data_IF_477568287200
#
_entry.id   IF_477568287200
#
_cell.length_a   1.000
_cell.length_b   1.000
_cell.length_c   1.000
_cell.angle_alpha   90.00
_cell.angle_beta   90.00
_cell.angle_gamma   90.00
#
_symmetry.space_group_name_H-M   'P 1'
#
loop_
_entity.id
_entity.type
_entity.pdbx_description
1 polymer ?
#
# COMPACT_ATOMS: atom_id res chain seq x y z
N UNK A 1 62.11 -7.55 3.02
CA UNK A 1 61.47 -8.58 1.88
C UNK A 1 60.56 -9.49 2.96
N UNK A 2 59.27 -9.24 2.83
CA UNK A 2 58.44 -10.26 3.93
C UNK A 2 56.98 -10.42 2.68
N UNK A 3 56.64 -11.76 2.00
CA UNK A 3 55.78 -11.52 1.35
C UNK A 3 53.99 -12.30 2.01
N UNK A 4 53.39 -11.69 1.78
CA UNK A 4 51.71 -11.74 2.63
C UNK A 4 51.37 -12.72 1.42
N UNK A 5 51.80 -14.03 1.19
CA UNK A 5 50.49 -14.46 0.41
C UNK A 5 48.89 -14.42 1.01
N UNK A 6 48.06 -13.68 0.49
CA UNK A 6 47.14 -14.13 0.06
C UNK A 6 46.15 -14.75 -0.29
N UNK A 7 46.00 -16.85 0.38
CA UNK A 7 45.56 -17.03 -0.38
C UNK A 7 43.83 -17.24 -0.56
N UNK A 8 42.87 -16.53 -1.61
CA UNK A 8 41.67 -16.68 -1.68
C UNK A 8 40.96 -17.90 -1.95
N UNK A 9 40.72 -18.73 -0.28
CA UNK A 9 40.13 -19.59 -0.72
C UNK A 9 38.12 -19.47 -0.81
N UNK A 10 38.38 -20.50 -2.10
CA UNK A 10 37.02 -20.14 -2.54
C UNK A 10 35.94 -20.76 -1.33
N UNK A 11 34.93 -20.09 -1.44
CA UNK A 11 34.00 -20.53 -0.46
C UNK A 11 33.19 -21.38 -1.03
N UNK A 12 33.08 -22.76 -0.64
CA UNK A 12 32.36 -24.03 -1.08
C UNK A 12 31.24 -23.88 -0.73
N UNK A 13 30.33 -24.11 -1.74
CA UNK A 13 28.95 -23.79 -2.10
C UNK A 13 28.14 -23.38 -0.93
N UNK A 14 27.75 -22.57 -0.24
CA UNK A 14 26.48 -22.13 0.10
C UNK A 14 24.86 -22.15 -0.75
N UNK A 15 24.47 -23.08 -0.61
CA UNK A 15 23.18 -23.33 -1.83
C UNK A 15 22.58 -21.95 -1.34
N UNK A 16 22.28 -20.87 -1.53
CA UNK A 16 21.58 -19.96 -1.82
C UNK A 16 20.03 -20.64 -0.83
N UNK A 17 19.48 -20.01 0.21
CA UNK A 17 17.89 -20.89 0.27
C UNK A 17 16.83 -20.28 -0.58
N UNK A 18 17.57 -19.40 -1.59
CA UNK A 18 16.45 -18.99 -2.42
C UNK A 18 16.15 -19.73 -3.76
N UNK A 19 16.87 -21.29 -3.91
CA UNK A 19 17.60 -21.37 -5.47
C UNK A 19 15.89 -22.27 -5.72
N UNK A 20 15.51 -22.29 -4.46
CA UNK A 20 13.48 -23.22 -4.76
C UNK A 20 12.72 -23.27 -3.84
N UNK A 21 12.20 -21.98 -4.06
CA UNK A 21 11.14 -21.88 -2.90
C UNK A 21 10.05 -22.68 -3.05
N UNK A 22 10.17 -22.96 -1.02
CA UNK A 22 8.79 -24.25 -0.84
C UNK A 22 7.96 -23.63 -1.15
N UNK A 23 6.45 -23.84 -1.06
CA UNK A 23 5.36 -24.07 -1.11
C UNK A 23 4.45 -23.21 -0.47
N UNK A 24 5.36 -23.50 0.83
CA UNK A 24 4.72 -22.73 2.69
C UNK A 24 5.44 -21.32 2.35
N UNK A 25 6.68 -21.19 1.60
CA UNK A 25 7.59 -19.82 1.66
C UNK A 25 6.49 -19.08 0.68
N UNK A 26 5.95 -19.52 -0.53
CA UNK A 26 5.43 -18.30 -1.30
C UNK A 26 4.32 -18.33 -0.79
N UNK A 27 3.65 -19.24 0.07
CA UNK A 27 2.28 -19.22 0.89
C UNK A 27 2.06 -17.66 1.73
N UNK A 28 3.22 -17.75 2.61
CA UNK A 28 3.53 -16.36 3.06
C UNK A 28 4.03 -15.44 2.83
N UNK A 29 4.55 -15.47 1.34
CA UNK A 29 4.95 -14.37 0.69
C UNK A 29 3.79 -13.50 0.46
N UNK A 30 2.35 -14.33 -0.28
CA UNK A 30 1.36 -13.93 -0.33
C UNK A 30 0.38 -12.94 0.71
N UNK A 31 0.67 -14.00 1.57
CA UNK A 31 -0.30 -13.46 2.94
C UNK A 31 -0.10 -12.25 3.43
N UNK A 32 1.79 -12.29 3.40
CA UNK A 32 2.61 -10.88 3.66
C UNK A 32 2.18 -9.99 2.88
N UNK A 33 1.90 -9.68 1.72
CA UNK A 33 1.12 -9.07 0.87
C UNK A 33 -0.12 -8.36 1.35
N UNK A 34 -0.96 -9.40 1.13
CA UNK A 34 -2.52 -9.40 1.40
C UNK A 34 -2.77 -8.36 2.89
N UNK A 35 -1.94 -8.58 3.49
CA UNK A 35 -2.53 -8.08 5.33
C UNK A 35 -1.65 -6.79 5.27
N UNK A 36 -0.46 -6.68 4.72
CA UNK A 36 -0.12 -5.02 4.06
C UNK A 36 -1.31 -4.07 3.43
N UNK A 37 -1.52 -5.17 2.24
CA UNK A 37 -2.19 -4.08 1.64
C UNK A 37 -3.91 -3.97 2.37
N UNK A 38 -3.99 -4.69 3.55
CA UNK A 38 -5.80 -4.84 3.84
C UNK A 38 -6.58 -5.26 3.44
N UNK A 39 -6.06 -6.40 2.26
CA UNK A 39 -7.01 -7.54 1.88
C UNK A 39 -7.63 -8.06 2.73
N UNK A 40 -8.45 -7.59 3.65
CA UNK A 40 -8.73 -8.67 4.66
C UNK A 40 -9.89 -9.85 4.88
N UNK A 41 -10.58 -9.40 3.51
CA UNK A 41 -11.69 -11.26 3.12
C UNK A 41 -10.53 -12.02 2.52
N UNK A 42 -9.95 -11.21 1.40
CA UNK A 42 -9.04 -12.30 0.72
C UNK A 42 -7.72 -13.05 1.53
N UNK A 43 -7.30 -12.07 2.52
CA UNK A 43 -6.36 -12.66 3.34
C UNK A 43 -6.73 -13.93 3.87
N UNK A 44 -8.27 -13.76 4.60
CA UNK A 44 -8.76 -14.46 5.46
C UNK A 44 -9.27 -15.84 5.00
N UNK A 45 -9.73 -15.99 3.13
CA UNK A 45 -10.08 -16.99 2.78
C UNK A 45 -8.64 -17.58 2.39
N UNK A 46 -7.73 -16.78 1.75
CA UNK A 46 -6.48 -17.69 1.68
C UNK A 46 -5.62 -18.36 2.59
N UNK A 47 -6.01 -17.83 3.44
CA UNK A 47 -5.24 -18.36 5.36
C UNK A 47 -6.40 -19.97 5.50
N UNK A 48 -7.44 -19.81 4.91
CA UNK A 48 -8.21 -21.03 5.62
C UNK A 48 -8.33 -22.18 4.27
N UNK A 49 -7.85 -21.70 2.70
CA UNK A 49 -7.23 -22.58 1.96
C UNK A 49 -6.02 -23.22 1.90
N UNK A 50 -4.93 -22.04 2.96
CA UNK A 50 -3.87 -22.72 3.24
C UNK A 50 -3.14 -23.53 3.94
N UNK A 51 -4.44 -23.55 5.35
CA UNK A 51 -3.99 -24.45 6.20
C UNK A 51 -4.30 -26.19 5.55
N UNK A 52 -3.56 -26.77 5.60
CA UNK A 52 -3.71 -28.07 5.47
C UNK A 52 -4.71 -28.62 6.09
N UNK A 53 -5.78 -29.15 6.05
CA UNK A 53 -6.30 -29.69 6.69
C UNK A 53 -5.48 -31.32 7.05
N UNK A 54 -5.06 -31.55 7.87
CA UNK A 54 -4.38 -32.12 8.65
C UNK A 54 -5.71 -33.77 8.73
N UNK A 55 -5.53 -34.15 8.06
CA UNK A 55 -6.62 -35.85 7.78
C UNK A 55 -6.00 -36.50 8.70
N UNK A 56 -6.61 -37.34 9.82
CA UNK A 56 -6.01 -37.80 10.29
C UNK A 56 -6.06 -39.49 9.72
N UNK A 57 -5.23 -40.42 9.83
CA UNK A 57 -5.12 -41.74 9.39
C UNK A 57 -6.57 -42.31 8.52
N UNK A 58 -7.71 -42.12 9.18
CA UNK A 58 -8.86 -41.95 8.96
C UNK A 58 -9.98 -41.51 7.87
N UNK A 59 -8.78 -40.68 7.50
CA UNK A 59 -9.25 -39.25 6.30
C UNK A 59 -10.16 -38.10 7.01
N UNK A 60 -10.38 -38.28 8.29
CA UNK A 60 -11.31 -36.86 8.65
C UNK A 60 -10.91 -35.78 8.80
N UNK A 61 -11.01 -35.22 8.93
CA UNK A 61 -10.43 -33.40 9.14
C UNK A 61 -10.41 -33.61 10.52
N UNK A 62 -9.05 -33.31 11.02
CA UNK A 62 -8.95 -32.94 12.33
C UNK A 62 -8.80 -30.81 12.61
N UNK A 63 -10.06 -31.07 12.78
CA UNK A 63 -10.30 -29.66 13.53
C UNK A 63 -9.26 -29.27 15.10
N UNK A 64 -7.96 -28.62 14.81
CA UNK A 64 -7.66 -28.69 15.96
C UNK A 64 -8.38 -27.44 16.66
N UNK A 65 -8.94 -28.24 17.58
CA UNK A 65 -9.63 -27.10 18.89
C UNK A 65 -8.49 -26.19 19.58
N UNK A 66 -9.33 -24.98 20.06
CA UNK A 66 -8.35 -24.32 20.72
C UNK A 66 -7.77 -24.83 22.03
N UNK A 67 -7.24 -26.28 22.37
CA UNK A 67 -6.71 -26.22 23.71
C UNK A 67 -5.09 -26.78 23.20
N UNK A 68 -4.76 -27.31 22.02
CA UNK A 68 -3.86 -27.86 21.78
C UNK A 68 -2.88 -26.65 21.10
N UNK A 69 -2.14 -26.39 22.77
CA UNK A 69 -1.03 -25.75 22.60
C UNK A 69 0.19 -26.46 23.28
N UNK A 70 0.75 -27.86 22.38
CA UNK A 70 1.74 -28.44 22.70
C UNK A 70 2.35 -28.93 21.19
N UNK A 71 2.82 -28.68 20.50
CA UNK A 71 3.56 -28.55 19.30
C UNK A 71 4.48 -27.49 19.38
N UNK A 72 6.03 -27.71 19.78
CA UNK A 72 7.29 -27.00 20.13
C UNK A 72 7.64 -26.34 18.55
N UNK A 73 8.42 -25.25 19.24
CA UNK A 73 8.70 -24.67 17.95
C UNK A 73 10.16 -24.99 17.55
N UNK A 74 10.42 -26.05 16.42
CA UNK A 74 12.13 -26.05 15.39
C UNK A 74 12.16 -25.26 15.11
N UNK A 75 13.05 -24.49 15.49
CA UNK A 75 14.22 -23.92 14.48
C UNK A 75 13.61 -22.19 14.35
N UNK A 76 14.09 -21.05 14.78
CA UNK A 76 14.08 -19.80 15.41
C UNK A 76 14.46 -19.49 13.74
N UNK A 77 13.77 -18.65 13.16
CA UNK A 77 14.10 -17.23 12.28
C UNK A 77 13.07 -16.37 12.32
N UNK A 78 13.51 -15.56 13.23
CA UNK A 78 12.83 -14.01 13.14
C UNK A 78 11.57 -13.85 12.32
N UNK A 79 10.51 -14.12 11.59
CA UNK A 79 9.57 -14.06 11.12
C UNK A 79 8.24 -13.12 11.82
N UNK A 80 8.09 -12.10 11.34
CA UNK A 80 7.03 -11.10 11.58
C UNK A 80 5.72 -11.97 11.76
N UNK A 81 5.53 -13.10 11.25
CA UNK A 81 4.32 -13.70 11.16
C UNK A 81 3.84 -14.22 12.54
N UNK A 82 5.14 -14.83 13.54
CA UNK A 82 5.11 -15.49 14.75
C UNK A 82 3.74 -15.05 15.68
N UNK A 83 2.61 -14.31 15.14
CA UNK A 83 1.50 -13.87 15.66
C UNK A 83 0.60 -14.95 15.51
N UNK A 84 -0.29 -14.78 16.18
CA UNK A 84 -1.45 -15.87 16.01
C UNK A 84 -2.48 -15.83 15.36
N UNK A 85 -3.44 -16.16 13.88
CA UNK A 85 -3.61 -15.33 12.67
C UNK A 85 -4.50 -14.59 13.19
N UNK A 86 -5.52 -14.83 14.36
CA UNK A 86 -6.65 -14.35 14.81
C UNK A 86 -6.17 -12.74 15.33
N UNK A 87 -5.15 -12.29 16.02
CA UNK A 87 -4.02 -11.24 16.32
C UNK A 87 -4.27 -10.50 14.86
N UNK A 88 -3.29 -11.16 13.91
CA UNK A 88 -2.85 -10.53 12.80
C UNK A 88 -4.23 -9.86 12.38
N UNK A 89 -4.96 -10.84 11.44
CA UNK A 89 -6.25 -10.33 10.68
C UNK A 89 -7.17 -9.45 11.72
N UNK A 90 -6.88 -9.14 13.14
CA UNK A 90 -7.73 -8.26 14.11
C UNK A 90 -6.88 -6.83 13.81
N UNK A 91 -5.72 -6.83 13.23
CA UNK A 91 -5.14 -5.45 13.07
C UNK A 91 -5.02 -4.70 12.02
N UNK A 92 -5.11 -6.17 11.10
CA UNK A 92 -5.36 -5.74 9.38
C UNK A 92 -7.04 -5.38 9.06
N UNK A 93 -7.68 -5.79 9.51
CA UNK A 93 -9.34 -5.42 9.84
C UNK A 93 -9.27 -3.69 10.38
N UNK A 94 -8.76 -3.02 11.59
CA UNK A 94 -8.51 -2.25 12.25
C UNK A 94 -7.85 -1.18 10.76
N UNK A 95 -7.15 -1.40 10.50
CA UNK A 95 -6.15 -0.69 9.49
C UNK A 95 -6.89 -0.49 8.42
N UNK A 96 -7.97 -1.59 7.76
CA UNK A 96 -8.60 -1.20 7.11
C UNK A 96 -9.78 -0.19 6.83
N UNK A 97 -10.47 -0.19 7.91
CA UNK A 97 -11.60 0.43 8.58
C UNK A 97 -10.90 1.73 8.86
N UNK A 98 -9.91 2.09 9.02
CA UNK A 98 -8.74 3.42 9.14
C UNK A 98 -8.78 4.33 7.66
N UNK A 99 -8.56 3.11 6.83
CA UNK A 99 -8.15 2.94 5.66
C UNK A 99 -9.53 3.87 4.80
N UNK A 100 -10.54 2.79 4.94
CA UNK A 100 -12.04 3.27 4.42
C UNK A 100 -12.58 4.32 4.82
N UNK A 101 -12.56 5.24 5.75
CA UNK A 101 -12.71 6.16 6.29
C UNK A 101 -11.55 7.36 6.12
N UNK A 102 -10.86 6.88 5.72
CA UNK A 102 -9.86 8.43 4.93
C UNK A 102 -10.47 8.30 3.60
N UNK A 103 -10.48 6.91 2.77
CA UNK A 103 -11.14 7.26 1.34
C UNK A 103 -12.55 7.87 1.18
N UNK A 104 -13.36 7.40 2.10
CA UNK A 104 -14.64 8.62 2.33
C UNK A 104 -14.71 9.71 2.62
N UNK A 105 -13.74 10.27 2.83
CA UNK A 105 -13.41 11.82 3.37
C UNK A 105 -13.57 12.02 5.02
N UNK A 106 -13.51 10.94 5.53
CA UNK A 106 -14.35 10.88 7.12
C UNK A 106 -13.23 10.74 8.05
N UNK A 107 -12.03 11.84 7.49
CA UNK A 107 -11.09 12.14 8.10
C UNK A 107 -11.09 12.28 9.73
N UNK A 108 -12.18 12.74 10.19
CA UNK A 108 -11.79 13.31 11.76
C UNK A 108 -12.64 12.07 12.74
N UNK A 109 -13.46 10.91 12.24
CA UNK A 109 -13.47 10.05 12.53
C UNK A 109 -12.41 8.51 12.51
N UNK A 110 -11.53 8.77 11.33
CA UNK A 110 -10.25 8.07 11.08
C UNK A 110 -9.12 8.40 12.01
N UNK A 111 -9.34 9.53 12.16
CA UNK A 111 -8.49 10.04 13.33
C UNK A 111 -8.80 9.50 14.84
N UNK A 112 -9.89 9.67 15.28
CA UNK A 112 -10.32 8.91 16.02
C UNK A 112 -9.90 7.76 16.35
N UNK A 113 -10.37 6.74 15.81
CA UNK A 113 -9.75 5.36 15.82
C UNK A 113 -8.52 4.97 15.39
N UNK A 114 -7.71 5.69 14.85
CA UNK A 114 -6.04 5.73 14.97
C UNK A 114 -5.67 6.17 16.70
N UNK A 115 -5.68 6.80 16.96
CA UNK A 115 -5.67 7.17 18.32
C UNK A 115 -6.40 5.98 19.10
N UNK A 116 -7.24 5.51 18.77
CA UNK A 116 -7.84 4.46 19.64
C UNK A 116 -7.35 3.17 19.56
N UNK A 117 -6.76 2.76 17.86
CA UNK A 117 -6.39 1.31 17.75
C UNK A 117 -4.35 1.66 17.69
N UNK A 118 -3.92 2.44 17.40
CA UNK A 118 -2.53 2.77 16.89
C UNK A 118 -2.36 4.59 17.47
N UNK A 119 -2.11 4.56 18.91
CA UNK A 119 -1.53 5.93 19.22
C UNK A 119 -0.40 6.28 18.89
N UNK A 120 0.36 5.09 19.27
CA UNK A 120 1.88 5.66 19.06
C UNK A 120 2.51 6.49 17.30
N UNK A 121 0.96 6.13 16.75
CA UNK A 121 1.50 6.79 15.17
C UNK A 121 1.31 8.38 15.04
N UNK A 122 0.32 8.84 15.98
CA UNK A 122 0.19 10.68 15.91
C UNK A 122 1.22 11.04 16.96
N UNK A 123 1.69 10.09 17.85
CA UNK A 123 2.32 10.96 19.20
C UNK A 123 3.99 10.88 18.93
N UNK A 124 4.57 11.60 19.24
CA UNK A 124 6.23 11.80 19.44
C UNK A 124 6.82 10.81 20.05
N UNK A 125 5.84 9.76 21.11
CA UNK A 125 6.97 8.93 21.99
C UNK A 125 7.09 7.70 21.53
N UNK A 126 8.60 7.60 20.60
CA UNK A 126 9.33 6.55 20.64
C UNK A 126 10.58 7.08 20.43
N UNK A 127 11.47 6.11 21.42
CA UNK A 127 12.81 6.47 21.24
C UNK A 127 13.97 5.86 20.43
N UNK A 128 14.92 6.96 19.70
CA UNK A 128 15.93 6.68 19.10
C UNK A 128 16.39 5.67 19.22
N UNK A 129 15.97 5.23 17.64
CA UNK A 129 16.77 3.75 17.12
C UNK A 129 18.30 4.89 16.00
N UNK A 130 19.08 4.38 15.80
CA UNK A 130 20.27 5.42 15.24
C UNK A 130 19.54 5.42 13.98
N UNK A 131 19.66 7.23 13.91
CA UNK A 131 20.24 7.80 12.36
C UNK A 131 20.43 6.50 11.50
N UNK A 132 19.12 6.29 10.76
CA UNK A 132 18.99 6.33 9.29
C UNK A 132 19.01 7.80 8.56
N UNK A 133 19.98 8.36 7.64
CA UNK A 133 20.24 9.84 6.84
C UNK A 133 18.62 10.47 6.80
N UNK A 134 18.49 11.27 7.02
CA UNK A 134 16.77 12.21 7.35
C UNK A 134 17.51 12.68 5.87
N UNK A 135 17.27 11.40 4.58
CA UNK A 135 17.06 11.61 2.94
C UNK A 135 15.75 12.59 2.76
N UNK A 136 15.51 13.73 2.96
CA UNK A 136 14.59 15.12 1.97
C UNK A 136 15.22 14.29 0.53
N UNK A 137 15.15 13.36 0.53
CA UNK A 137 15.26 12.71 -1.32
C UNK A 137 13.93 13.71 -1.84
N UNK A 138 14.27 14.37 -2.87
CA UNK A 138 13.42 15.03 -3.82
C UNK A 138 13.34 13.65 -4.53
N UNK A 139 12.79 12.61 -4.62
CA UNK A 139 12.25 11.24 -5.44
C UNK A 139 11.87 12.13 -6.39
N UNK A 140 12.57 11.88 -7.42
CA UNK A 140 11.98 12.34 -9.26
C UNK A 140 10.20 11.53 -9.35
N UNK A 141 9.79 12.03 -9.29
CA UNK A 141 8.32 11.75 -9.38
C UNK A 141 8.26 10.45 -11.17
N UNK A 142 7.98 9.35 -10.17
CA UNK A 142 7.17 8.37 -11.10
C UNK A 142 6.28 9.07 -11.75
N UNK A 143 6.02 8.90 -13.22
CA UNK A 143 5.06 9.38 -14.11
C UNK A 143 3.70 9.17 -13.95
N UNK A 144 3.13 9.57 -12.83
CA UNK A 144 1.49 9.75 -12.68
C UNK A 144 0.69 9.76 -11.31
N UNK A 145 1.92 10.06 -10.06
CA UNK A 145 1.32 9.92 -8.72
C UNK A 145 1.25 10.83 -8.29
N UNK A 146 -0.14 11.91 -7.60
CA UNK A 146 -0.48 12.91 -7.20
C UNK A 146 0.88 12.82 -5.72
N UNK A 147 1.69 13.75 -5.67
CA UNK A 147 2.48 14.15 -5.08
C UNK A 147 2.11 15.09 -4.48
N UNK A 148 2.03 15.24 -2.83
CA UNK A 148 1.99 16.39 -1.85
C UNK A 148 3.02 16.28 -0.90
N UNK A 149 3.07 16.80 0.09
CA UNK A 149 4.43 17.81 0.70
C UNK A 149 4.62 16.26 1.92
N UNK A 150 5.61 15.89 1.69
CA UNK A 150 6.35 14.87 2.88
C UNK A 150 5.28 13.81 2.59
N UNK A 151 4.60 12.84 1.51
CA UNK A 151 3.87 11.99 0.83
C UNK A 151 4.29 10.47 1.11
N UNK A 152 5.75 10.54 1.67
CA UNK A 152 6.59 9.36 2.18
C UNK A 152 6.99 9.14 3.15
N UNK A 153 7.06 10.21 4.43
CA UNK A 153 7.44 10.87 6.22
C UNK A 153 6.75 9.68 6.47
N UNK A 154 6.97 8.88 7.61
CA UNK A 154 6.21 8.59 8.86
C UNK A 154 6.23 9.59 10.00
N UNK A 155 6.83 10.62 10.24
CA UNK A 155 7.20 11.24 11.17
C UNK A 155 5.71 11.93 11.41
N UNK A 156 5.06 11.90 13.10
CA UNK A 156 3.77 11.68 13.72
C UNK A 156 3.17 14.00 13.10
N UNK A 157 4.62 15.00 13.23
CA UNK A 157 4.17 15.75 12.58
C UNK A 157 3.47 16.01 11.54
N UNK A 158 4.09 15.54 10.44
CA UNK A 158 3.54 15.12 8.91
C UNK A 158 2.55 14.88 9.02
N UNK A 159 2.16 13.67 9.27
CA UNK A 159 1.19 12.53 9.47
C UNK A 159 -0.28 13.61 9.93
N UNK A 160 -0.21 13.97 11.32
CA UNK A 160 -0.97 14.92 11.64
C UNK A 160 -1.24 16.24 10.63
N UNK A 161 -0.30 17.24 10.09
CA UNK A 161 -0.25 18.04 9.08
C UNK A 161 -1.30 17.66 8.23
N UNK A 162 -0.71 16.55 7.17
CA UNK A 162 -1.51 16.19 6.25
C UNK A 162 -3.06 15.89 6.70
N UNK A 163 -3.19 14.64 7.80
CA UNK A 163 -4.73 14.31 7.72
C UNK A 163 -5.33 15.65 8.06
N UNK A 164 -4.96 16.94 8.66
CA UNK A 164 -5.62 18.24 9.21
C UNK A 164 -5.92 18.80 7.45
N UNK A 165 -5.02 18.93 6.70
CA UNK A 165 -4.82 19.86 5.53
C UNK A 165 -6.37 18.73 4.57
N UNK A 166 -6.03 17.22 4.58
CA UNK A 166 -7.10 16.60 3.94
C UNK A 166 -8.37 16.83 4.48
N UNK A 167 -8.54 17.30 6.07
CA UNK A 167 -9.56 17.61 6.59
C UNK A 167 -10.42 18.65 6.54
N UNK A 168 -9.62 19.87 6.15
CA UNK A 168 -10.03 20.96 5.59
C UNK A 168 -10.55 21.02 4.12
N UNK A 169 -9.35 20.11 3.27
CA UNK A 169 -9.88 19.90 2.19
C UNK A 169 -10.88 19.53 1.64
N UNK A 170 -11.73 18.62 2.74
CA UNK A 170 -13.18 17.93 2.73
C UNK A 170 -13.82 19.07 3.26
N UNK A 171 -13.63 19.38 3.99
CA UNK A 171 -14.91 20.68 4.53
C UNK A 171 -14.72 21.51 3.09
N UNK A 172 -13.76 21.85 2.34
CA UNK A 172 -14.41 22.61 1.39
C UNK A 172 -15.22 22.23 0.33
N UNK A 173 -15.22 21.32 0.41
CA UNK A 173 -16.01 20.59 -1.00
C UNK A 173 -17.56 20.59 -0.79
N UNK A 174 -17.93 20.86 -2.21
CA UNK A 174 -19.50 21.29 -2.51
C UNK A 174 -20.37 20.10 -2.71
N UNK A 175 -19.21 19.20 -3.34
CA UNK A 175 -19.99 18.01 -3.88
C UNK A 175 -19.45 16.65 -3.31
N UNK A 176 -20.03 15.74 -3.14
CA UNK A 176 -19.12 14.30 -2.63
C UNK A 176 -18.50 14.32 -4.13
N UNK A 177 -17.10 13.23 -3.70
CA UNK A 177 -16.10 12.58 -4.32
C UNK A 177 -17.14 10.70 -4.71
N UNK A 178 -17.48 10.55 -5.87
CA UNK A 178 -17.75 9.20 -6.10
C UNK A 178 -16.03 8.32 -5.87
N UNK A 179 -16.17 7.17 -4.91
CA UNK A 179 -15.11 6.53 -4.83
C UNK A 179 -14.95 5.47 -5.71
N UNK A 180 -14.00 5.46 -6.65
CA UNK A 180 -13.68 4.54 -7.84
C UNK A 180 -14.39 3.16 -7.02
N UNK A 181 -15.73 2.74 -7.46
CA UNK A 181 -15.73 1.23 -7.55
C UNK A 181 -14.90 0.18 -8.30
N UNK A 182 -14.14 -0.22 -7.78
CA UNK A 182 -13.28 -1.44 -8.39
C UNK A 182 -14.44 -2.17 -9.02
N UNK A 183 -14.71 -1.96 -10.37
CA UNK A 183 -15.67 -3.04 -11.09
C UNK A 183 -14.68 -3.70 -11.60
N UNK A 184 -14.52 -5.24 -11.26
CA UNK A 184 -13.99 -5.40 -12.01
C UNK A 184 -14.03 -6.20 -13.43
N UNK A 185 -13.04 -6.49 -14.53
CA UNK A 185 -12.91 -6.24 -16.28
C UNK A 185 -14.01 -7.55 -16.01
N UNK A 186 -15.24 -7.44 -16.76
CA UNK A 186 -15.61 -8.50 -16.92
C UNK A 186 -17.28 -8.71 -16.24
N UNK A 187 -17.85 -7.99 -16.88
CA UNK A 187 -19.66 -8.13 -17.00
C UNK A 187 -20.16 -6.79 -18.17
N UNK A 188 -19.79 -6.98 -19.23
CA UNK A 188 -20.05 -6.32 -20.38
C UNK A 188 -21.79 -6.97 -20.52
N UNK A 189 -22.90 -6.85 -20.66
CA UNK A 189 -23.91 -6.62 -21.30
C UNK A 189 -25.06 -7.81 -21.07
N UNK A 190 -26.00 -7.38 -20.44
CA UNK A 190 -27.56 -7.98 -21.18
C UNK A 190 -28.38 -8.91 -20.78
N UNK A 191 -28.71 -9.62 -19.59
CA UNK A 191 -29.86 -10.30 -19.44
C UNK A 191 -30.71 -9.40 -18.39
N UNK A 192 -31.89 -8.79 -18.83
CA UNK A 192 -33.04 -9.56 -19.31
C UNK A 192 -34.11 -9.72 -17.99
N UNK A 193 -34.95 -8.89 -18.03
CA UNK A 193 -36.06 -9.15 -16.79
C UNK A 193 -36.41 -10.90 -15.90
N UNK A 194 -36.33 -10.79 -14.45
CA UNK A 194 -36.46 -11.80 -13.84
C UNK A 194 -36.15 -12.07 -12.41
N UNK A 195 -37.48 -11.25 -12.01
CA UNK A 195 -37.61 -11.32 -9.71
C UNK A 195 -36.97 -12.77 -9.65
N UNK A 196 -36.65 -13.58 -9.23
CA UNK A 196 -36.36 -14.05 -8.09
C UNK A 196 -35.12 -14.15 -7.04
N UNK A 197 -35.84 -13.57 -5.72
CA UNK A 197 -35.16 -13.01 -4.72
C UNK A 197 -34.98 -14.54 -4.44
N UNK A 198 -33.82 -15.07 -3.61
CA UNK A 198 -33.84 -16.09 -2.49
C UNK A 198 -32.97 -15.34 -1.36
N UNK A 199 -33.78 -15.59 0.39
CA UNK A 199 -33.02 -14.98 1.25
C UNK A 199 -31.63 -15.29 1.86
N UNK A 200 -31.20 -14.00 2.78
CA UNK A 200 -29.90 -14.41 3.90
C UNK A 200 -30.57 -14.11 5.28
N UNK A 201 -31.35 -15.08 5.94
CA UNK A 201 -31.30 -14.70 7.33
C UNK A 201 -30.81 -13.86 8.47
N UNK A 202 -30.87 -12.82 8.02
CA UNK A 202 -30.52 -11.81 9.00
C UNK A 202 -31.55 -11.62 9.76
N UNK A 203 -31.11 -11.91 11.38
CA UNK A 203 -31.82 -12.17 12.68
C UNK A 203 -31.75 -10.07 13.06
N UNK A 204 -32.82 -10.01 12.70
CA UNK A 204 -32.90 -8.32 13.39
C UNK A 204 -34.37 -8.53 14.19
N UNK A 205 -34.62 -8.75 15.55
CA UNK A 205 -35.72 -8.16 15.96
C UNK A 205 -35.78 -6.97 16.43
N UNK A 206 -36.30 -6.35 15.32
CA UNK A 206 -36.63 -5.15 15.56
C UNK A 206 -37.99 -4.85 16.51
N UNK A 207 -38.59 -4.31 17.72
CA UNK A 207 -39.28 -3.85 18.33
C UNK A 207 -39.94 -2.40 17.39
N UNK A 208 -41.16 -1.55 17.60
CA UNK A 208 -41.27 -0.65 17.64
C UNK A 208 -40.63 0.76 17.95
N UNK A 209 -39.91 1.52 16.44
CA UNK A 209 -39.54 2.74 16.26
C UNK A 209 -40.16 4.03 17.92
N UNK A 210 -39.59 4.68 18.70
CA UNK A 210 -40.28 5.29 18.89
C UNK A 210 -39.64 6.92 18.28
N UNK A 211 -40.17 7.25 17.20
CA UNK A 211 -39.86 8.99 16.52
C UNK A 211 -39.36 9.63 17.51
N UNK A 212 -37.84 9.60 16.61
CA UNK A 212 -36.96 10.54 16.76
C UNK A 212 -37.29 11.95 15.59
N UNK A 213 -36.83 13.36 16.87
CA UNK A 213 -37.20 14.21 15.88
C UNK A 213 -36.39 14.02 14.98
N UNK A 214 -37.08 14.50 13.55
CA UNK A 214 -36.73 15.03 12.23
C UNK A 214 -35.67 16.11 12.57
N UNK A 215 -34.34 16.40 12.45
CA UNK A 215 -33.13 17.21 13.09
C UNK A 215 -33.31 17.91 11.33
N UNK A 216 -34.15 19.20 11.70
CA UNK A 216 -34.16 20.19 10.57
C UNK A 216 -33.15 20.36 9.62
N UNK A 217 -32.86 20.08 8.37
CA UNK A 217 -31.86 20.99 7.44
C UNK A 217 -31.86 22.29 8.11
N UNK A 218 -31.12 22.77 9.13
CA UNK A 218 -30.51 24.48 9.60
C UNK A 218 -29.78 24.30 8.03
N UNK A 219 -30.14 25.52 7.43
CA UNK A 219 -29.54 26.04 6.73
C UNK A 219 -28.27 26.20 6.91
N UNK A 220 -26.95 25.64 7.58
CA UNK A 220 -26.26 26.98 7.86
C UNK A 220 -25.76 28.02 6.73
N UNK A 221 -25.41 28.96 7.42
CA UNK A 221 -25.98 30.28 6.44
C UNK A 221 -24.10 30.39 6.01
N UNK A 222 -24.46 30.61 4.66
CA UNK A 222 -22.75 30.62 4.07
C UNK A 222 -21.58 31.41 4.55
N UNK A 223 -22.07 32.04 5.35
CA UNK A 223 -21.14 33.22 6.34
C UNK A 223 -21.00 32.24 7.31
N UNK A 224 -21.62 31.65 8.32
CA UNK A 224 -21.11 30.39 9.26
C UNK A 224 -20.35 29.54 8.51
N UNK A 225 -20.29 28.64 7.63
CA UNK A 225 -20.27 27.94 7.00
C UNK A 225 -18.52 28.51 6.48
N UNK A 226 -18.19 29.37 6.17
CA UNK A 226 -16.89 30.21 6.16
C UNK A 226 -16.30 30.62 7.21
N UNK A 227 -17.10 30.73 7.92
CA UNK A 227 -16.28 31.27 9.43
C UNK A 227 -15.54 29.87 10.06
N UNK A 228 -16.58 28.35 9.72
CA UNK A 228 -15.60 27.23 10.54
C UNK A 228 -14.67 27.12 9.42
N UNK A 229 -14.54 27.31 7.91
CA UNK A 229 -13.66 26.78 7.45
C UNK A 229 -12.50 27.85 7.55
N UNK A 230 -12.35 29.28 8.12
CA UNK A 230 -11.28 30.32 8.37
C UNK A 230 -11.12 29.84 9.46
N UNK A 231 -11.52 29.32 10.87
CA UNK A 231 -11.30 28.77 12.28
C UNK A 231 -10.61 27.28 12.17
N UNK A 232 -10.70 26.54 11.19
CA UNK A 232 -9.70 25.30 10.81
C UNK A 232 -8.19 25.68 9.37
N UNK A 233 -8.23 26.86 8.98
CA UNK A 233 -7.36 27.15 8.24
C UNK A 233 -6.60 28.17 9.36
N UNK A 234 -6.37 28.86 10.29
CA UNK A 234 -6.20 29.06 11.32
C UNK A 234 -5.34 28.24 12.27
N UNK A 235 -6.45 27.19 12.68
CA UNK A 235 -5.77 26.27 13.28
C UNK A 235 -4.75 25.31 12.69
N UNK A 236 -4.66 25.22 11.03
CA UNK A 236 -3.69 24.37 10.13
C UNK A 236 -2.04 25.37 9.91
N UNK A 237 -2.65 26.63 10.06
CA UNK A 237 -1.56 27.60 10.64
C UNK A 237 -0.37 27.47 11.36
N UNK A 238 -1.47 27.50 12.57
CA UNK A 238 -0.96 27.14 13.76
C UNK A 238 0.18 25.94 13.95
N UNK A 239 -0.53 24.91 13.48
CA UNK A 239 0.37 23.24 13.41
C UNK A 239 1.51 23.87 12.70
N UNK A 240 1.76 24.20 11.45
CA UNK A 240 2.57 24.62 10.52
C UNK A 240 3.77 25.64 11.13
N UNK A 241 3.44 26.63 11.99
CA UNK A 241 4.14 27.21 12.66
C UNK A 241 5.10 26.47 13.79
N UNK A 242 4.74 25.08 14.45
CA UNK A 242 5.16 24.21 15.42
C UNK A 242 6.12 23.46 14.98
N UNK A 243 6.09 23.22 13.53
CA UNK A 243 6.94 22.42 12.87
C UNK A 243 8.64 22.85 13.08
N UNK A 244 9.42 21.99 13.47
CA UNK A 244 10.97 22.69 14.29
C UNK A 244 11.77 22.58 12.66
N UNK A 245 11.61 22.22 11.60
CA UNK A 245 12.58 22.37 10.66
C UNK A 245 11.96 23.63 9.36
N UNK A 246 12.70 24.22 9.55
CA UNK A 246 12.33 26.10 8.53
C UNK A 246 12.81 25.42 6.86
N UNK A 247 12.85 24.45 6.63
CA UNK A 247 12.44 24.04 5.39
C UNK A 247 11.28 23.15 4.86
N UNK A 248 10.72 21.85 5.25
CA UNK A 248 9.91 21.70 5.33
C UNK A 248 8.48 22.71 5.48
N UNK A 249 8.51 23.47 6.53
CA UNK A 249 7.80 24.86 6.70
C UNK A 249 7.66 25.52 5.74
N UNK A 250 8.52 25.95 5.01
CA UNK A 250 8.67 26.84 3.49
C UNK A 250 7.71 26.02 2.24
N UNK A 251 7.66 24.33 2.26
CA UNK A 251 7.21 23.47 1.45
C UNK A 251 5.36 23.13 1.83
N UNK A 252 5.32 23.34 3.39
CA UNK A 252 3.74 23.25 3.35
C UNK A 252 3.37 24.72 3.54
N UNK A 253 4.00 25.84 3.86
CA UNK A 253 3.17 27.33 3.40
C UNK A 253 2.77 27.29 2.00
N UNK A 254 3.50 26.98 1.24
CA UNK A 254 3.28 26.99 -0.55
C UNK A 254 1.96 26.04 -0.44
N UNK A 255 2.00 24.95 -0.25
CA UNK A 255 0.87 23.78 0.00
C UNK A 255 -0.30 24.74 0.73
N UNK A 256 -0.30 24.77 1.86
CA UNK A 256 -1.34 25.77 2.54
C UNK A 256 -1.76 27.06 1.70
N UNK A 257 -0.92 27.89 1.07
CA UNK A 257 -1.43 29.22 0.41
C UNK A 257 -2.23 28.04 -0.98
N UNK A 258 -1.84 27.28 -1.54
CA UNK A 258 -2.72 26.56 -2.61
C UNK A 258 -4.10 26.00 -2.31
N UNK A 259 -3.95 25.42 -1.04
CA UNK A 259 -5.23 25.02 -0.50
C UNK A 259 -6.27 25.78 0.04
N UNK A 260 -5.78 26.76 0.55
CA UNK A 260 -6.58 28.39 1.16
C UNK A 260 -7.50 28.88 -0.17
N UNK A 261 -6.41 28.82 -1.23
CA UNK A 261 -7.22 29.04 -2.86
C UNK A 261 -8.83 28.40 -2.75
N UNK A 262 -8.88 27.38 -2.29
CA UNK A 262 -10.56 27.11 -2.70
C UNK A 262 -11.02 27.41 -1.71
N UNK A 263 -11.03 28.37 -0.56
CA UNK A 263 -12.12 28.88 -0.24
C UNK A 263 -12.19 30.43 -1.05
N UNK A 264 -11.75 30.40 -2.19
CA UNK A 264 -11.94 32.10 -2.91
C UNK A 264 -13.36 31.36 -4.11
N UNK A 265 -13.50 29.89 -3.93
CA UNK A 265 -14.36 29.61 -5.27
C UNK A 265 -16.04 29.01 -4.85
N UNK A 266 -16.82 29.42 -5.31
CA UNK A 266 -17.84 29.00 -4.91
C UNK A 266 -18.16 27.48 -5.21
N UNK A 267 -17.28 26.83 -6.61
CA UNK A 267 -17.06 25.78 -6.57
C UNK A 267 -16.03 25.17 -6.64
N UNK A 268 -15.37 24.57 -5.46
CA UNK A 268 -13.77 24.36 -5.94
C UNK A 268 -13.28 23.25 -6.06
N UNK A 269 -14.16 22.39 -7.19
CA UNK A 269 -13.92 21.70 -8.00
C UNK A 269 -13.71 21.82 -9.53
N UNK A 270 -14.23 22.81 -9.60
CA UNK A 270 -14.13 23.45 -11.24
C UNK A 270 -12.57 24.59 -11.06
N UNK A 271 -12.41 24.28 -9.66
CA UNK A 271 -10.83 26.02 -9.80
C UNK A 271 -9.59 25.17 -10.12
N UNK A 272 -8.91 25.79 -10.49
CA UNK A 272 -7.47 25.83 -11.28
C UNK A 272 -6.87 24.74 -10.06
N UNK A 273 -7.37 25.16 -8.69
CA UNK A 273 -6.95 23.99 -7.59
C UNK A 273 -7.28 22.42 -7.25
N UNK A 274 -8.93 22.19 -8.18
CA UNK A 274 -9.06 20.93 -7.89
C UNK A 274 -8.53 20.01 -7.83
N UNK A 275 -7.20 20.27 -8.32
CA UNK A 275 -6.30 18.97 -8.08
C UNK A 275 -6.24 18.49 -6.79
N UNK A 276 -6.10 19.37 -5.80
CA UNK A 276 -5.91 18.48 -4.37
C UNK A 276 -7.52 18.03 -3.75
N UNK A 277 -8.70 18.26 -4.49
CA UNK A 277 -10.14 17.38 -4.53
C UNK A 277 -10.01 16.39 -5.40
N UNK A 278 -8.98 15.69 -5.64
CA UNK A 278 -8.72 14.44 -6.15
C UNK A 278 -8.60 13.00 -5.39
N UNK A 279 -9.64 12.21 -5.97
CA UNK A 279 -9.26 10.99 -5.14
C UNK A 279 -7.79 10.56 -4.67
N UNK A 280 -6.53 10.69 -5.70
CA UNK A 280 -5.48 10.18 -5.53
C UNK A 280 -4.96 10.51 -4.32
N UNK A 281 -5.48 11.87 -4.03
CA UNK A 281 -4.54 12.63 -2.71
C UNK A 281 -5.46 12.07 -1.22
N UNK A 282 -6.59 11.06 -1.45
CA UNK A 282 -7.10 9.73 0.28
C UNK A 282 -6.52 8.77 0.05
N UNK A 283 -6.28 8.42 -1.42
CA UNK A 283 -5.73 6.88 -1.39
C UNK A 283 -4.23 7.12 -1.24
N UNK A 284 -3.25 8.33 -1.74
CA UNK A 284 -2.17 8.26 -1.26
C UNK A 284 -1.74 8.64 0.38
N UNK A 285 -2.75 9.33 0.64
CA UNK A 285 -2.49 9.41 2.26
C UNK A 285 -3.53 8.28 3.53
N UNK A 286 -3.86 7.45 2.79
CA UNK A 286 -4.62 6.64 3.38
C UNK A 286 -2.79 5.44 3.32
N UNK A 287 -2.43 4.73 2.19
CA UNK A 287 -1.02 4.48 2.13
C UNK A 287 0.05 4.74 2.70
N UNK A 288 -0.03 5.81 3.18
CA UNK A 288 0.91 6.80 3.99
C UNK A 288 0.60 6.60 5.68
N UNK A 289 -0.85 6.47 6.01
CA UNK A 289 -1.29 6.50 7.05
C UNK A 289 -1.34 4.58 7.53
N UNK A 290 -1.44 3.87 6.36
CA UNK A 290 -1.14 2.17 6.80
C UNK A 290 0.29 1.89 7.33
N UNK A 291 1.20 2.49 6.31
CA UNK A 291 2.46 2.58 6.38
C UNK A 291 2.82 2.51 8.04
N UNK A 292 2.63 3.79 8.37
CA UNK A 292 3.02 4.72 9.88
C UNK A 292 2.64 3.40 10.62
N UNK A 293 1.30 3.07 10.86
CA UNK A 293 0.76 2.20 11.16
C UNK A 293 1.77 0.99 11.54
N UNK A 294 1.70 -0.20 10.53
CA UNK A 294 2.75 -1.32 10.65
C UNK A 294 3.74 -0.39 10.89
N UNK A 295 4.57 0.61 10.77
CA UNK A 295 6.17 0.90 11.00
C UNK A 295 6.05 0.95 12.74
N UNK A 296 4.98 1.61 13.21
CA UNK A 296 4.57 2.21 15.23
C UNK A 296 4.19 0.62 15.59
N UNK A 297 3.96 -0.64 14.89
CA UNK A 297 3.88 -1.54 15.44
C UNK A 297 4.92 -2.69 15.06
N UNK A 298 5.80 -2.23 14.81
CA UNK A 298 7.35 -2.90 14.87
C UNK A 298 6.81 -3.57 13.53
N UNK A 299 6.82 -3.81 12.44
CA UNK A 299 6.33 -4.24 11.07
C UNK A 299 6.86 -3.68 10.17
N UNK A 300 7.16 -4.39 9.23
CA UNK A 300 7.56 -3.62 7.54
C UNK A 300 6.51 -2.69 6.88
N UNK A 301 7.06 -1.25 6.73
CA UNK A 301 6.09 -0.77 5.91
C UNK A 301 5.61 -1.10 4.25
N UNK A 302 6.80 -1.96 4.13
CA UNK A 302 6.95 -2.80 2.69
C UNK A 302 6.70 -3.89 2.50
N UNK A 303 5.96 -4.62 2.22
CA UNK A 303 5.96 -6.31 2.34
C UNK A 303 6.48 -6.36 1.47
N UNK A 304 7.43 -7.99 1.81
CA UNK A 304 8.21 -8.20 1.09
C UNK A 304 8.20 -8.94 -0.21
N UNK A 305 7.13 -8.82 -1.26
CA UNK A 305 7.22 -9.24 -3.09
C UNK A 305 7.33 -7.87 -3.23
N UNK A 306 6.77 -6.74 -2.83
CA UNK A 306 6.93 -5.26 -3.34
C UNK A 306 8.04 -4.92 -3.39
N UNK A 307 8.81 -4.96 -1.81
CA UNK A 307 10.70 -4.95 -1.51
C UNK A 307 11.27 -6.04 -2.82
N UNK A 308 11.31 -6.84 -2.95
CA UNK A 308 11.58 -8.06 -4.16
C UNK A 308 11.39 -7.60 -5.68
N UNK A 309 10.04 -7.20 -5.73
CA UNK A 309 9.89 -6.44 -7.34
C UNK A 309 10.60 -4.94 -7.26
N UNK A 310 10.95 -4.34 -6.43
CA UNK A 310 11.62 -2.86 -6.07
C UNK A 310 13.35 -3.36 -6.62
N UNK A 311 13.69 -4.05 -6.03
CA UNK A 311 15.15 -4.70 -6.07
C UNK A 311 15.37 -5.27 -7.05
N UNK A 312 14.85 -6.06 -8.00
CA UNK A 312 14.18 -6.92 -8.96
C UNK A 312 14.52 -5.71 -10.50
N UNK A 313 13.67 -4.93 -9.89
CA UNK A 313 13.52 -3.45 -10.96
C UNK A 313 15.07 -3.08 -10.84
N UNK A 314 15.12 -2.26 -10.05
CA UNK A 314 16.41 -1.74 -10.30
C UNK A 314 17.89 -2.18 -10.45
N UNK A 315 17.77 -3.70 -10.03
CA UNK A 315 19.15 -4.60 -10.48
C UNK A 315 19.32 -5.14 -11.52
N UNK A 316 17.81 -5.13 -12.39
CA UNK A 316 18.36 -5.31 -13.79
C UNK A 316 18.55 -3.94 -14.91
N UNK A 317 17.64 -2.57 -14.20
CA UNK A 317 17.82 -1.71 -15.11
C UNK A 317 19.44 -1.15 -14.62
N UNK A 318 19.87 -1.27 -13.62
CA UNK A 318 21.67 -0.91 -13.12
C UNK A 318 22.43 -2.33 -14.10
N UNK A 319 22.28 -3.39 -14.17
CA UNK A 319 22.63 -4.10 -15.19
C UNK A 319 22.92 -4.18 -16.53
N UNK A 320 21.57 -3.30 -16.96
CA UNK A 320 21.49 -2.93 -17.91
C UNK A 320 22.19 -1.56 -18.58
N UNK A 321 22.82 -0.13 -17.60
CA UNK A 321 23.28 0.53 -17.44
C UNK A 321 24.85 0.93 -17.39
N UNK A 322 24.95 -0.67 -16.71
CA UNK A 322 26.70 -1.02 -16.81
C UNK A 322 26.88 -1.65 -17.98
N UNK A 323 26.13 -2.01 -19.21
CA UNK A 323 26.55 -2.78 -20.56
C UNK A 323 26.62 -4.59 -19.70
N UNK A 324 26.34 -4.86 -18.96
CA UNK A 324 26.28 -6.14 -18.59
C UNK A 324 25.65 -7.29 -19.81
N UNK A 325 26.18 -8.36 -20.51
CA UNK A 325 25.79 -9.41 -21.11
C UNK A 325 24.68 -10.14 -20.60
N UNK A 326 23.95 -10.87 -21.33
CA UNK A 326 23.66 -11.78 -20.82
C UNK A 326 24.16 -12.82 -20.44
N UNK A 327 24.52 -13.99 -19.66
CA UNK A 327 25.20 -15.21 -19.56
C UNK A 327 24.46 -16.36 -20.07
N UNK A 328 25.55 -17.12 -20.85
CA UNK A 328 24.50 -18.02 -21.48
C UNK A 328 24.26 -19.25 -20.19
N UNK A 329 22.50 -19.59 -20.73
CA UNK A 329 21.83 -20.09 -19.36
C UNK A 329 20.73 -19.37 -18.78
N UNK A 330 21.21 -17.90 -18.50
CA UNK A 330 20.16 -17.01 -17.94
C UNK A 330 19.05 -16.76 -17.78
N UNK A 331 17.66 -16.96 -17.31
CA UNK A 331 16.64 -16.73 -17.65
C UNK A 331 16.76 -15.13 -17.66
N UNK A 332 16.22 -14.53 -18.47
CA UNK A 332 15.98 -13.12 -19.04
C UNK A 332 14.84 -12.89 -18.50
N UNK A 333 14.37 -11.43 -17.84
CA UNK A 333 13.05 -10.49 -17.98
C UNK A 333 12.07 -10.82 -19.25
N UNK A 334 10.70 -11.27 -19.33
CA UNK A 334 10.19 -10.24 -20.70
C UNK A 334 10.30 -9.54 -21.19
N UNK A 335 10.48 -9.26 -22.14
CA UNK A 335 10.32 -7.85 -23.32
C UNK A 335 9.57 -7.53 -24.48
N UNK A 336 8.87 -6.62 -24.95
CA UNK A 336 8.16 -6.46 -25.32
C UNK A 336 7.97 -6.61 -26.94
N UNK A 337 8.96 -7.41 -27.27
CA UNK A 337 8.76 -7.62 -28.57
C UNK A 337 8.02 -8.43 -29.23
N UNK A 338 7.05 -7.43 -29.88
CA UNK A 338 6.31 -8.33 -31.06
C UNK A 338 7.02 -9.34 -32.14
N UNK A 339 6.29 -10.02 -32.58
CA UNK A 339 7.18 -10.62 -34.00
C UNK A 339 7.26 -9.75 -35.19
N UNK A 340 8.46 -9.76 -35.73
CA UNK A 340 8.65 -9.33 -36.93
C UNK A 340 7.97 -8.80 -37.73
N UNK A 341 8.40 -7.67 -38.41
CA UNK A 341 8.41 -6.43 -39.45
C UNK A 341 8.95 -7.49 -41.11
N UNK A 342 7.92 -7.92 -41.77
CA UNK A 342 8.28 -8.92 -43.12
C UNK A 342 9.19 -8.26 -44.40
N UNK A 343 10.53 -8.00 -44.43
CA UNK A 343 10.79 -7.82 -45.74
C UNK A 343 12.60 -8.16 -45.77
N UNK A 344 12.99 -9.43 -45.77
CA UNK A 344 14.67 -9.89 -46.99
C UNK A 344 14.87 -11.47 -46.31
N UNK A 345 14.32 -11.96 -47.47
CA UNK A 345 15.25 -13.35 -47.29
C UNK A 345 16.37 -13.65 -47.22
N UNK A 346 16.91 -13.56 -46.15
CA UNK A 346 18.37 -14.43 -45.96
C UNK A 346 17.79 -15.45 -44.64
N UNK A 347 18.24 -16.63 -44.98
CA UNK A 347 17.63 -18.11 -43.87
C UNK A 347 18.91 -17.85 -43.15
N UNK A 348 19.03 -17.39 -41.95
CA UNK A 348 19.65 -17.83 -40.85
C UNK A 348 19.20 -17.80 -39.76
N UNK A 349 18.97 -19.43 -39.16
CA UNK A 349 18.29 -19.46 -37.72
C UNK A 349 19.42 -18.91 -36.55
N UNK A 350 18.95 -17.66 -35.96
CA UNK A 350 19.98 -16.86 -35.00
C UNK A 350 20.80 -17.78 -34.36
N UNK A 351 22.20 -18.11 -34.47
CA UNK A 351 23.13 -18.62 -33.73
C UNK A 351 22.95 -18.34 -32.13
N UNK A 352 22.90 -19.16 -31.30
CA UNK A 352 23.37 -19.62 -29.68
C UNK A 352 24.54 -18.41 -29.57
N UNK A 353 25.31 -17.82 -30.61
CA UNK A 353 26.69 -17.08 -30.51
C UNK A 353 25.13 -15.25 -30.94
N UNK A 354 24.68 -15.20 -30.66
CA UNK A 354 24.02 -13.61 -31.08
C UNK A 354 23.34 -13.28 -29.75
N UNK A 355 22.70 -14.22 -29.29
CA UNK A 355 22.46 -13.76 -28.16
C UNK A 355 23.11 -13.51 -26.94
N UNK A 356 24.47 -14.11 -27.08
CA UNK A 356 25.56 -13.51 -25.80
C UNK A 356 26.06 -12.30 -25.83
N UNK A 357 25.58 -11.74 -26.79
CA UNK A 357 26.10 -9.82 -27.65
C UNK A 357 24.88 -9.02 -26.97
N UNK A 358 23.72 -9.31 -26.71
CA UNK A 358 22.29 -8.77 -26.13
C UNK A 358 23.08 -8.24 -24.83
N UNK A 359 22.87 -6.88 -24.26
CA UNK A 359 22.73 -6.31 -23.58
C UNK A 359 21.19 -6.69 -22.60
N UNK A 360 21.12 -7.09 -21.07
CA UNK A 360 20.22 -7.71 -20.71
C UNK A 360 19.29 -6.59 -20.37
N UNK A 361 18.17 -7.05 -20.54
CA UNK A 361 16.91 -6.32 -20.75
C UNK A 361 16.42 -5.43 -19.64
N UNK A 362 15.56 -4.48 -19.36
CA UNK A 362 15.03 -3.64 -18.34
C UNK A 362 14.09 -5.15 -17.49
N UNK A 363 13.53 -4.59 -16.78
CA UNK A 363 12.60 -5.19 -16.04
C UNK A 363 10.89 -4.68 -15.92
N UNK A 364 10.43 -5.49 -17.02
CA UNK A 364 9.19 -4.67 -16.55
C UNK A 364 8.34 -5.59 -15.94
N UNK A 365 7.42 -5.12 -14.96
CA UNK A 365 6.59 -6.21 -14.11
C UNK A 365 4.82 -6.78 -14.96
N UNK A 366 4.66 -5.64 -15.48
CA UNK A 366 3.72 -5.60 -16.27
C UNK A 366 3.96 -6.87 -17.40
N UNK A 367 4.83 -6.55 -17.88
CA UNK A 367 5.05 -7.72 -18.96
C UNK A 367 5.03 -9.06 -18.41
N UNK A 368 6.33 -9.08 -17.19
CA UNK A 368 6.54 -10.34 -16.57
C UNK A 368 5.06 -11.03 -16.50
N UNK A 369 4.06 -10.23 -15.55
CA UNK A 369 2.47 -10.80 -15.27
C UNK A 369 2.13 -11.11 -16.57
N UNK A 370 2.22 -10.60 -17.33
CA UNK A 370 1.54 -11.18 -18.81
C UNK A 370 2.08 -12.46 -19.87
N UNK A 371 3.35 -12.69 -19.06
CA UNK A 371 4.04 -14.04 -19.61
C UNK A 371 3.90 -15.05 -18.96
N UNK A 372 3.54 -16.11 -20.37
CA UNK A 372 2.79 -17.31 -20.02
C UNK A 372 4.18 -17.89 -19.19
N UNK A 373 3.72 -18.82 -17.99
CA UNK A 373 5.01 -20.05 -17.52
C UNK A 373 5.04 -20.85 -18.65
#
# INVERSE_FOLDING_TARGET
MSNISFSFQKPRGSVSPFKSPTALQLRELVLDYLCHQCYTNTARAFIHDSTVKELDADGDEILAGPESESLSPISASESPLSESPSVLLKQVEQRREIRELILAGRVGHATDLLNEYFPSVLSDSLPLSPEGPSQTDNAPTSNGSFAYVSSTSMEPAHLVLNLRILSFIESCRTRPLEIPSHKAPGSTGAFGKGRETFPVPMDTSEGPVPDSPQLDSGVISDDARMEILISKGKKLYGLLQALPDAKERELYDKELGNVAGLLGYKTPEDSPVAKYLSFERREALADQINRAALHRSGLSPISSVEILTRYTTVLWQAARSHGVKARSGAVLPPTSSKPSTPAAPSGSAAKPEDIINEEVPAFDLKLFLDAKP
#
